data_IF_488152116158
#
_entry.id   IF_488152116158
#
_cell.length_a   1.000
_cell.length_b   1.000
_cell.length_c   1.000
_cell.angle_alpha   90.00
_cell.angle_beta   90.00
_cell.angle_gamma   90.00
#
_symmetry.space_group_name_H-M   'P 1'
#
loop_
_entity.id
_entity.type
_entity.pdbx_description
1 polymer ?
#
# COMPACT_ATOMS: atom_id res chain seq x y z
N UNK A 1 3.24 -20.25 5.88
CA UNK A 1 2.55 -19.61 4.91
C UNK A 1 3.13 -18.51 5.03
N UNK A 2 3.47 -17.49 3.94
CA UNK A 2 4.19 -16.79 2.95
C UNK A 2 3.68 -15.76 3.18
N UNK A 3 4.59 -15.08 4.26
CA UNK A 3 3.91 -13.28 4.23
C UNK A 3 3.97 -12.41 3.13
N UNK A 4 2.72 -12.08 2.87
CA UNK A 4 2.80 -11.42 1.03
C UNK A 4 4.36 -10.33 0.99
N UNK A 5 4.83 -10.34 0.29
CA UNK A 5 5.97 -9.33 -0.22
C UNK A 5 4.99 -7.84 -0.05
N UNK A 6 5.20 -6.58 0.81
CA UNK A 6 4.73 -5.38 0.47
C UNK A 6 6.19 -4.67 0.22
N UNK A 7 5.71 -3.61 -1.39
CA UNK A 7 6.41 -2.76 -1.68
C UNK A 7 5.59 -1.65 -1.47
N UNK A 8 6.75 -0.60 -0.90
CA UNK A 8 5.93 0.34 -0.16
C UNK A 8 6.14 1.57 -1.08
N UNK A 9 5.27 2.41 -1.75
CA UNK A 9 5.73 3.33 -3.06
C UNK A 9 5.39 4.82 -2.31
N UNK A 10 6.01 5.40 -2.16
CA UNK A 10 6.08 6.82 -1.59
C UNK A 10 5.54 7.95 -2.81
N UNK A 11 3.96 8.70 -2.92
CA UNK A 11 4.01 9.38 -3.81
C UNK A 11 3.45 10.96 -3.45
N UNK A 12 3.66 11.80 -4.65
CA UNK A 12 3.29 12.94 -3.78
C UNK A 12 1.42 13.08 -4.26
N UNK A 13 1.08 12.07 -4.67
CA UNK A 13 -0.70 12.19 -4.52
C UNK A 13 -0.80 10.56 -4.62
N UNK A 14 -1.88 10.49 -3.03
CA UNK A 14 -2.35 8.74 -2.91
C UNK A 14 -3.29 8.50 -4.09
N UNK A 15 -4.31 9.61 -4.60
CA UNK A 15 -5.35 8.97 -5.10
C UNK A 15 -4.98 9.08 -6.87
N UNK A 16 -3.77 9.73 -7.20
CA UNK A 16 -3.39 9.53 -8.67
C UNK A 16 -2.95 8.70 -8.98
N UNK A 17 -1.98 8.31 -7.10
CA UNK A 17 -0.86 7.01 -7.23
C UNK A 17 -1.86 5.24 -7.67
N UNK A 18 -3.13 5.61 -7.00
CA UNK A 18 -3.87 4.40 -6.84
C UNK A 18 -4.39 4.27 -8.15
N UNK A 19 -4.73 5.64 -8.80
CA UNK A 19 -5.69 5.15 -10.07
C UNK A 19 -4.71 4.55 -11.30
N UNK A 20 -3.34 5.55 -11.33
CA UNK A 20 -2.62 4.67 -11.91
C UNK A 20 -2.25 3.45 -11.83
N UNK A 21 -1.74 2.66 -10.72
CA UNK A 21 -1.45 1.42 -10.48
C UNK A 21 -3.49 0.76 -10.32
N UNK A 22 -3.87 0.80 -10.70
CA UNK A 22 -5.01 -0.11 -10.68
C UNK A 22 -5.24 -0.08 -12.22
N UNK A 23 -4.87 1.09 -12.94
CA UNK A 23 -4.34 1.03 -14.60
C UNK A 23 -3.80 -0.16 -15.20
N UNK A 24 -2.54 0.07 -14.17
CA UNK A 24 -1.08 -0.73 -14.59
C UNK A 24 -1.45 -2.51 -14.30
N UNK A 25 -2.33 -2.21 -12.99
CA UNK A 25 -2.68 -3.90 -12.29
C UNK A 25 -4.06 -3.83 -12.29
N UNK A 26 -5.08 -4.53 -13.36
CA UNK A 26 -6.62 -4.27 -13.46
C UNK A 26 -6.94 -4.87 -12.83
N UNK A 27 -6.04 -6.75 -12.68
CA UNK A 27 -6.30 -7.43 -11.49
C UNK A 27 -6.31 -7.21 -10.10
N UNK A 28 -5.79 -5.91 -9.55
CA UNK A 28 -5.45 -5.84 -8.30
C UNK A 28 -7.15 -5.41 -7.01
N UNK A 29 -6.72 -6.18 -6.51
CA UNK A 29 -8.14 -6.25 -5.52
C UNK A 29 -7.25 -4.58 -4.31
N UNK A 30 -8.40 -3.97 -4.62
CA UNK A 30 -8.13 -2.89 -3.65
C UNK A 30 -8.94 -3.05 -2.12
N UNK A 31 -8.04 -3.45 -1.12
CA UNK A 31 -7.99 -3.46 0.34
C UNK A 31 -8.15 -2.06 1.25
N UNK A 32 -8.84 -1.34 2.07
CA UNK A 32 -9.32 -0.61 2.74
C UNK A 32 -8.98 -1.40 4.24
N UNK A 33 -7.90 -0.48 4.63
CA UNK A 33 -7.61 -0.68 6.12
C UNK A 33 -8.25 0.58 6.61
N UNK A 34 -9.48 0.04 7.78
CA UNK A 34 -10.21 1.26 8.53
C UNK A 34 -9.37 1.60 9.91
N UNK A 35 -8.50 0.55 10.32
CA UNK A 35 -7.60 1.06 11.58
C UNK A 35 -6.82 2.34 11.11
N UNK A 36 -6.48 2.78 10.02
CA UNK A 36 -5.42 3.48 9.58
C UNK A 36 -5.41 4.05 8.57
N UNK A 37 -6.81 4.37 7.91
CA UNK A 37 -7.27 5.32 7.03
C UNK A 37 -6.32 5.29 5.42
N UNK A 38 -5.59 3.89 5.67
CA UNK A 38 -5.20 3.68 4.02
C UNK A 38 -5.56 2.67 3.01
N UNK A 39 -5.36 2.51 2.12
CA UNK A 39 -5.57 1.55 0.79
C UNK A 39 -4.70 0.92 0.46
N UNK A 40 -5.09 -0.37 0.22
CA UNK A 40 -3.63 -1.39 -0.34
C UNK A 40 -4.48 -1.85 -1.64
N UNK A 41 -2.79 -1.86 -2.70
CA UNK A 41 -3.41 -2.68 -3.88
C UNK A 41 -3.31 -4.06 -3.84
N UNK A 42 -3.79 -5.34 -3.81
CA UNK A 42 -2.65 -6.86 -4.05
C UNK A 42 -3.05 -7.38 -4.81
N UNK A 43 -2.09 -7.53 -5.16
CA UNK A 43 -1.56 -7.95 -6.96
C UNK A 43 -1.07 -9.62 -6.18
N UNK A 44 -2.26 -10.65 -7.00
CA UNK A 44 -1.32 -12.23 -6.31
C UNK A 44 -1.10 -12.17 -5.00
N UNK A 45 0.13 -12.26 -4.97
CA UNK A 45 0.98 -12.89 -3.57
C UNK A 45 1.68 -11.62 -2.69
N UNK A 46 1.29 -10.36 -3.90
CA UNK A 46 1.87 -9.33 -3.14
C UNK A 46 0.96 -8.11 -3.32
N UNK A 47 1.58 -6.84 -2.05
CA UNK A 47 0.71 -5.85 -1.46
C UNK A 47 1.81 -4.77 -1.79
N UNK A 48 1.14 -3.73 -2.84
CA UNK A 48 1.53 -2.42 -3.24
C UNK A 48 0.74 -1.64 -2.09
N UNK A 49 1.76 -0.75 -1.30
CA UNK A 49 1.40 0.55 -0.30
C UNK A 49 1.52 1.83 -1.08
N UNK A 50 0.94 2.24 -1.41
CA UNK A 50 0.54 3.88 -1.95
C UNK A 50 0.65 4.76 -0.53
N UNK A 51 1.98 5.18 -0.20
CA UNK A 51 1.62 6.36 0.95
C UNK A 51 1.91 7.78 0.04
N UNK A 52 1.15 8.77 1.29
CA UNK A 52 1.80 9.74 0.78
C UNK A 52 3.44 10.22 0.91
N UNK A 53 4.02 10.62 -0.10
CA UNK A 53 5.82 11.31 0.64
C UNK A 53 6.04 12.37 1.17
N UNK A 54 5.39 12.31 2.42
CA UNK A 54 5.70 12.40 3.57
C UNK A 54 6.48 11.78 4.47
N UNK A 55 7.21 12.12 5.12
CA UNK A 55 8.05 11.52 6.69
C UNK A 55 7.50 10.91 7.26
N UNK A 56 6.46 10.89 7.92
CA UNK A 56 5.69 10.33 8.84
C UNK A 56 4.56 9.61 7.99
N UNK A 57 4.15 9.82 7.11
CA UNK A 57 3.42 8.39 6.49
C UNK A 57 4.18 7.36 6.06
N UNK A 58 5.40 7.51 5.40
CA UNK A 58 6.57 6.74 5.27
C UNK A 58 7.09 6.03 6.80
N UNK A 59 7.63 6.44 7.61
CA UNK A 59 7.61 5.86 8.77
C UNK A 59 6.49 4.92 9.75
N UNK A 60 5.20 5.58 9.67
CA UNK A 60 4.23 4.67 9.93
C UNK A 60 3.84 3.53 9.65
N UNK A 61 4.39 3.70 7.90
CA UNK A 61 3.71 2.32 6.85
C UNK A 61 5.00 1.18 7.54
N UNK A 62 6.01 1.33 7.32
CA UNK A 62 7.60 0.79 7.25
C UNK A 62 7.35 0.20 8.95
N UNK A 63 6.57 0.83 10.31
CA UNK A 63 6.63 0.16 11.85
C UNK A 63 5.47 -0.86 11.30
N UNK A 64 4.52 -0.51 10.66
CA UNK A 64 3.24 -1.52 10.22
C UNK A 64 3.81 -2.89 9.48
N UNK A 65 4.40 -3.02 8.68
CA UNK A 65 5.23 -3.69 7.98
C UNK A 65 6.15 -4.20 8.75
N UNK A 66 7.04 -4.11 9.49
CA UNK A 66 7.97 -4.49 10.62
C UNK A 66 7.23 -5.57 11.61
N UNK A 67 5.99 -4.92 11.97
CA UNK A 67 5.44 -5.48 12.81
C UNK A 67 4.29 -6.54 12.79
N UNK A 68 4.16 -6.69 11.37
CA UNK A 68 2.97 -7.92 10.87
C UNK A 68 1.73 -7.44 11.06
N UNK A 69 1.32 -5.87 10.48
CA UNK A 69 0.03 -5.79 11.24
C UNK A 69 -0.35 -4.98 9.59
N UNK A 70 -0.07 -5.57 9.00
CA UNK A 70 -0.33 -5.36 7.11
C UNK A 70 -2.37 -6.29 7.16
#
# INVERSE_FOLDING_TARGET
MMKPATLLIPVPDVNLGLEWYKRAFPEAESIRLEKFDFTLLKIKDFILEIVQADARDIADSLLRIISGNL
#
